data_IF_958002677957
#
_entry.id   IF_958002677957
#
_cell.length_a   1.000
_cell.length_b   1.000
_cell.length_c   1.000
_cell.angle_alpha   90.00
_cell.angle_beta   90.00
_cell.angle_gamma   90.00
#
_symmetry.space_group_name_H-M   'P 1'
#
loop_
_entity.id
_entity.type
_entity.pdbx_description
1 polymer ?
#
# COMPACT_ATOMS: atom_id res chain seq x y z
N UNK A 1 20.27 -7.76 -3.97
CA UNK A 1 19.14 -7.44 -4.39
C UNK A 1 18.26 -7.78 -3.16
N UNK A 2 18.20 -9.00 -2.09
CA UNK A 2 17.33 -8.74 -0.99
C UNK A 2 16.90 -7.68 0.22
N UNK A 3 17.95 -6.75 -0.02
CA UNK A 3 17.58 -5.61 1.38
C UNK A 3 17.33 -5.18 0.55
N UNK A 4 17.34 -4.54 -1.46
CA UNK A 4 16.62 -4.10 -1.95
C UNK A 4 14.79 -3.78 -2.23
N UNK A 5 14.64 -5.43 -1.95
CA UNK A 5 13.21 -5.36 -2.18
C UNK A 5 12.38 -5.08 -0.52
N UNK A 6 13.14 -5.41 0.46
CA UNK A 6 12.56 -5.64 1.25
C UNK A 6 12.45 -3.72 1.54
N UNK A 7 13.51 -2.94 1.41
CA UNK A 7 13.58 -1.68 1.74
C UNK A 7 12.12 -1.29 0.75
N UNK A 8 11.92 -1.50 -0.40
CA UNK A 8 11.62 -1.28 -1.30
C UNK A 8 10.12 -1.34 -0.81
N UNK A 9 9.18 -3.06 -0.29
CA UNK A 9 8.57 -3.23 -0.09
C UNK A 9 8.04 -2.38 1.39
N UNK A 10 9.31 -2.03 2.29
CA UNK A 10 8.37 -1.33 3.64
C UNK A 10 7.75 0.55 3.16
N UNK A 11 8.13 0.62 1.86
CA UNK A 11 7.69 1.98 1.40
C UNK A 11 6.84 1.55 1.15
N UNK A 12 6.37 0.75 0.05
CA UNK A 12 5.20 0.32 -0.56
C UNK A 12 4.05 0.19 0.58
N UNK A 13 4.26 -0.33 1.28
CA UNK A 13 3.40 -0.47 3.02
C UNK A 13 2.87 0.31 3.69
N UNK A 14 4.18 1.47 4.03
CA UNK A 14 4.23 3.18 4.59
C UNK A 14 3.04 3.48 3.35
N UNK A 15 3.40 4.13 2.18
CA UNK A 15 2.54 4.77 1.42
C UNK A 15 1.42 3.97 1.16
N UNK A 16 0.95 2.96 1.51
CA UNK A 16 -0.52 1.73 1.32
C UNK A 16 -1.15 2.28 2.45
N UNK A 17 -0.81 2.55 3.41
CA UNK A 17 -0.97 2.44 4.62
C UNK A 17 -1.66 3.84 5.28
N UNK A 18 -0.93 4.86 4.31
CA UNK A 18 -1.25 6.45 4.42
C UNK A 18 -2.32 6.62 3.75
N UNK A 19 -2.32 6.08 2.23
CA UNK A 19 -3.12 6.50 1.63
C UNK A 19 -4.63 5.77 2.11
N UNK A 20 -4.62 4.69 2.73
CA UNK A 20 -5.68 3.99 3.46
C UNK A 20 -6.51 4.91 4.51
N UNK A 21 -5.78 5.19 5.00
CA UNK A 21 -6.17 6.39 5.92
C UNK A 21 -6.62 7.73 5.79
N UNK A 22 -6.02 8.30 4.05
CA UNK A 22 -6.81 9.27 3.79
C UNK A 22 -7.99 8.81 3.31
N UNK A 23 -8.23 7.59 2.88
CA UNK A 23 -9.64 7.44 2.88
C UNK A 23 -10.69 7.05 3.41
N UNK A 24 -10.27 6.49 4.99
CA UNK A 24 -10.65 6.24 5.65
C UNK A 24 -11.31 7.50 6.45
N UNK A 25 -10.01 8.59 6.49
CA UNK A 25 -10.52 10.20 6.82
C UNK A 25 -11.75 10.93 5.97
N UNK A 26 -11.83 10.39 4.65
CA UNK A 26 -12.49 10.80 3.25
C UNK A 26 -13.68 10.29 3.85
N UNK A 27 -13.71 8.85 4.00
CA UNK A 27 -15.19 8.91 3.98
C UNK A 27 -15.62 9.03 5.89
N UNK A 28 -15.10 9.30 6.76
CA UNK A 28 -15.56 9.74 8.39
C UNK A 28 -15.64 11.45 8.73
N UNK A 29 -15.18 11.96 8.02
CA UNK A 29 -15.26 13.71 7.59
C UNK A 29 -15.70 13.86 5.92
N UNK A 30 -16.74 13.39 5.38
CA UNK A 30 -17.20 13.93 4.11
C UNK A 30 -17.63 15.63 4.62
N UNK A 31 -16.66 15.98 3.62
CA UNK A 31 -16.78 17.64 3.16
C UNK A 31 -17.71 18.29 2.72
N UNK A 32 -18.59 17.27 2.04
CA UNK A 32 -20.55 17.67 1.54
C UNK A 32 -19.67 18.01 -0.28
N UNK A 33 -18.62 17.52 -0.89
CA UNK A 33 -18.51 17.94 -2.10
C UNK A 33 -18.89 16.76 -2.88
N UNK A 34 -19.74 15.55 -2.31
CA UNK A 34 -20.04 14.19 -3.18
C UNK A 34 -18.65 13.28 -4.00
N UNK A 35 -17.71 14.42 -4.04
CA UNK A 35 -16.74 13.74 -5.04
C UNK A 35 -16.13 13.09 -4.25
N UNK A 36 -15.91 12.48 -2.68
CA UNK A 36 -15.14 11.40 -1.77
C UNK A 36 -16.24 10.56 -2.32
N UNK A 37 -17.19 9.80 -2.83
CA UNK A 37 -17.69 8.69 -3.04
C UNK A 37 -17.42 8.09 -4.44
N UNK A 38 -16.30 9.01 -5.48
CA UNK A 38 -15.84 8.58 -6.18
C UNK A 38 -14.05 8.46 -6.03
N UNK A 39 -13.57 9.51 -5.54
CA UNK A 39 -12.32 9.60 -5.20
C UNK A 39 -11.83 8.57 -4.34
N UNK A 40 -12.84 8.34 -3.02
CA UNK A 40 -12.22 7.66 -1.81
C UNK A 40 -12.00 5.91 -2.47
N UNK A 41 -13.03 5.49 -3.01
CA UNK A 41 -13.10 4.25 -3.80
C UNK A 41 -11.44 3.88 -5.03
N UNK A 42 -11.15 5.26 -5.81
CA UNK A 42 -9.67 4.95 -6.37
C UNK A 42 -8.76 5.15 -5.42
N UNK A 43 -8.92 5.94 -5.10
CA UNK A 43 -7.67 5.96 -3.53
C UNK A 43 -7.45 4.85 -3.38
N UNK A 44 -8.36 4.02 -2.61
CA UNK A 44 -8.58 2.98 -2.30
C UNK A 44 -7.80 1.61 -3.07
N UNK A 45 -8.05 1.54 -4.25
CA UNK A 45 -7.95 0.35 -5.10
C UNK A 45 -6.32 0.82 -4.97
N UNK A 46 -5.93 2.21 -5.25
CA UNK A 46 -4.54 2.43 -4.97
C UNK A 46 -3.72 1.87 -4.13
N UNK A 47 -4.49 2.11 -3.31
CA UNK A 47 -3.48 1.69 -1.91
C UNK A 47 -3.36 0.55 -1.46
N UNK A 48 -4.71 -0.23 -1.99
CA UNK A 48 -4.55 -1.68 -2.02
C UNK A 48 -3.38 -2.26 -3.02
N UNK A 49 -3.22 -1.22 -3.96
CA UNK A 49 -1.98 -2.12 -5.18
C UNK A 49 -0.95 -1.19 -4.00
N UNK A 50 -0.79 -0.46 -3.44
CA UNK A 50 0.53 -0.63 -2.82
C UNK A 50 0.95 -1.39 -2.20
N UNK A 51 -0.31 -1.78 -1.00
CA UNK A 51 -0.10 -3.05 0.11
C UNK A 51 0.13 -4.21 -0.45
N UNK A 52 -0.27 -4.61 -1.88
CA UNK A 52 -0.09 -5.50 -2.17
C UNK A 52 1.26 -5.94 -2.72
N UNK A 53 1.66 -4.79 -3.55
CA UNK A 53 3.14 -4.80 -4.64
C UNK A 53 4.30 -4.79 -3.03
N UNK A 54 3.60 -4.02 -2.13
CA UNK A 54 4.85 -4.42 -0.85
C UNK A 54 4.86 -5.76 0.12
N UNK A 55 3.78 -5.85 0.14
CA UNK A 55 3.79 -7.43 0.98
C UNK A 55 4.56 -8.51 0.17
N UNK A 56 4.09 -8.69 -1.61
CA UNK A 56 4.93 -9.23 -2.79
C UNK A 56 6.10 -9.02 -2.77
N UNK A 57 6.66 -7.64 -2.51
CA UNK A 57 8.29 -7.52 -2.45
C UNK A 57 9.16 -8.22 -1.22
N UNK A 58 8.62 -7.87 -0.28
CA UNK A 58 9.23 -8.51 0.99
C UNK A 58 8.68 -10.06 0.88
N UNK A 59 7.56 -10.85 0.50
CA UNK A 59 7.72 -11.76 0.38
C UNK A 59 8.84 -12.90 -0.75
N UNK A 60 8.79 -12.12 -1.95
CA UNK A 60 10.33 -12.28 -3.13
C UNK A 60 11.32 -12.17 -2.31
N UNK A 61 11.90 -11.40 -1.26
CA UNK A 61 13.17 -11.03 -0.47
C UNK A 61 13.07 -12.30 0.46
N UNK A 62 11.86 -12.66 1.19
CA UNK A 62 12.11 -13.68 1.72
C UNK A 62 12.41 -15.37 1.65
N UNK A 63 11.74 -15.36 -0.37
CA UNK A 63 11.89 -16.52 -0.85
C UNK A 63 13.25 -16.77 -1.44
N UNK A 64 13.82 -15.21 -1.78
CA UNK A 64 15.57 -15.29 -2.12
C UNK A 64 16.47 -15.73 -0.95
N UNK A 65 16.16 -15.66 0.45
CA UNK A 65 17.04 -16.17 1.76
C UNK A 65 16.79 -17.80 1.60
N UNK A 66 15.40 -18.10 1.72
CA UNK A 66 15.83 -19.99 1.08
C UNK A 66 16.17 -20.65 -0.01
N UNK A 67 16.40 -20.12 -1.04
CA UNK A 67 17.45 -20.16 -2.21
C UNK A 67 19.01 -20.42 -1.46
N UNK A 68 19.36 -19.43 -0.75
CA UNK A 68 20.63 -19.59 -0.46
C UNK A 68 21.40 -20.21 0.60
N UNK A 69 20.65 -20.34 1.59
CA UNK A 69 20.61 -21.46 2.54
C UNK A 69 21.19 -22.40 2.75
#
# INVERSE_FOLDING_TARGET
MRIFLVVFGVVLLVVGTVAALLVFDMFQHPRGMGAEIIVGPMVGFVAAGFLFGGSAAIYAAWRQGYKTS
#
